data_IF_702782892803
#
_entry.id   IF_702782892803
#
_cell.length_a   1.000
_cell.length_b   1.000
_cell.length_c   1.000
_cell.angle_alpha   90.00
_cell.angle_beta   90.00
_cell.angle_gamma   90.00
#
_symmetry.space_group_name_H-M   'P 1'
#
loop_
_entity.id
_entity.type
_entity.pdbx_description
1 polymer ?
#
# COMPACT_ATOMS: atom_id res chain seq x y z
N UNK A 1 5.74 -13.65 3.95
CA UNK A 1 4.55 -13.63 3.33
C UNK A 1 4.12 -12.70 4.54
N UNK A 2 2.99 -11.27 4.21
CA UNK A 2 2.87 -10.59 5.34
C UNK A 2 1.22 -10.05 5.11
N UNK A 3 0.76 -10.29 6.18
CA UNK A 3 -0.52 -9.86 6.71
C UNK A 3 -0.65 -8.64 7.29
N UNK A 4 -1.51 -7.77 6.62
CA UNK A 4 -1.82 -6.32 7.36
C UNK A 4 -3.35 -6.07 7.68
N UNK A 5 -3.67 -6.03 9.10
CA UNK A 5 -4.98 -5.88 9.48
C UNK A 5 -4.66 -4.37 10.29
N UNK A 6 -6.41 -4.11 9.94
CA UNK A 6 -6.71 -2.93 10.31
C UNK A 6 -7.68 -3.10 11.38
N UNK A 7 -7.58 -2.19 12.57
CA UNK A 7 -8.95 -2.38 13.78
C UNK A 7 -8.78 -0.60 13.84
N UNK A 8 -10.09 -0.08 13.41
CA UNK A 8 -10.83 1.59 13.67
C UNK A 8 -10.49 2.21 14.69
N UNK A 9 -10.34 1.21 15.88
CA UNK A 9 -10.00 1.86 17.27
C UNK A 9 -8.73 1.82 18.18
N UNK A 10 -8.01 0.94 17.35
CA UNK A 10 -6.45 0.98 18.06
C UNK A 10 -5.80 0.85 17.11
N UNK A 11 -4.34 0.82 16.61
CA UNK A 11 -3.11 0.90 15.86
C UNK A 11 -2.29 0.03 16.89
N UNK A 12 -2.77 -1.13 16.58
CA UNK A 12 -1.57 -2.57 17.13
C UNK A 12 -0.52 -2.13 15.86
N UNK A 13 1.19 -2.00 16.58
CA UNK A 13 1.62 -2.15 15.51
C UNK A 13 1.78 -3.02 14.74
N UNK A 14 1.64 -2.80 13.66
CA UNK A 14 2.08 -4.16 12.67
C UNK A 14 3.30 -4.39 12.83
N UNK A 15 4.36 -4.44 13.51
CA UNK A 15 5.80 -5.11 13.85
C UNK A 15 5.51 -6.13 14.45
N UNK A 16 4.42 -6.12 15.09
CA UNK A 16 4.09 -7.68 15.81
C UNK A 16 3.86 -8.89 14.99
N UNK A 17 3.43 -8.61 14.20
CA UNK A 17 2.86 -9.58 13.00
C UNK A 17 3.57 -10.21 11.89
N UNK A 18 5.09 -10.12 12.15
CA UNK A 18 6.16 -10.46 11.09
C UNK A 18 6.11 -11.31 12.29
N UNK A 19 5.73 -12.56 12.52
CA UNK A 19 6.06 -13.59 13.11
C UNK A 19 6.29 -14.71 12.41
N UNK A 20 7.49 -15.53 12.34
CA UNK A 20 7.88 -16.24 12.24
C UNK A 20 7.33 -17.60 11.12
N UNK A 21 6.93 -17.64 9.96
CA UNK A 21 6.84 -19.02 9.27
C UNK A 21 7.90 -19.34 8.49
N UNK A 22 8.43 -20.39 8.96
CA UNK A 22 9.20 -21.25 8.24
C UNK A 22 8.44 -22.65 7.67
N UNK A 23 7.33 -22.31 6.54
CA UNK A 23 7.18 -23.25 5.57
C UNK A 23 7.26 -22.79 4.19
N UNK A 24 7.96 -22.51 3.49
CA UNK A 24 7.77 -22.85 2.02
C UNK A 24 7.24 -24.37 1.65
N UNK A 25 5.96 -24.39 1.18
CA UNK A 25 5.09 -25.56 0.63
C UNK A 25 6.40 -25.33 -0.96
N UNK A 26 6.05 -26.86 -0.76
CA UNK A 26 6.30 -27.87 -2.24
C UNK A 26 6.15 -26.83 -3.61
N UNK A 27 6.80 -26.87 -5.08
CA UNK A 27 6.84 -26.40 -5.73
C UNK A 27 5.80 -26.02 -6.34
N UNK A 28 4.83 -27.54 -6.54
CA UNK A 28 3.85 -27.81 -7.25
C UNK A 28 2.43 -27.13 -6.50
N UNK A 29 2.75 -26.95 -5.94
CA UNK A 29 1.72 -25.95 -4.41
C UNK A 29 1.44 -24.64 -4.76
N UNK A 30 2.59 -24.27 -5.29
CA UNK A 30 2.88 -22.94 -5.74
C UNK A 30 2.20 -22.41 -6.98
N UNK A 31 2.50 -23.25 -7.95
CA UNK A 31 1.07 -22.99 -9.26
C UNK A 31 -0.32 -22.59 -9.03
N UNK A 32 -1.05 -23.73 -8.25
CA UNK A 32 -2.00 -23.58 -7.59
C UNK A 32 -2.63 -22.82 -6.68
N UNK A 33 -1.47 -22.13 -5.97
CA UNK A 33 -1.79 -21.19 -4.88
C UNK A 33 -1.13 -19.44 -5.61
N UNK A 34 -0.93 -19.77 -7.03
CA UNK A 34 -0.64 -18.18 -7.68
C UNK A 34 -2.06 -18.20 -7.89
N UNK A 35 -3.14 -19.09 -8.02
CA UNK A 35 -4.33 -18.87 -9.32
C UNK A 35 -5.20 -18.23 -7.69
N UNK A 36 -4.80 -17.91 -6.34
CA UNK A 36 -5.56 -17.80 -5.36
C UNK A 36 -5.03 -16.55 -4.72
N UNK A 37 -4.27 -15.60 -5.32
CA UNK A 37 -3.18 -14.68 -4.76
C UNK A 37 -4.93 -13.76 -3.41
N UNK A 38 -4.09 -13.55 -2.29
CA UNK A 38 -5.13 -13.22 -1.42
C UNK A 38 -6.14 -14.51 -0.56
N UNK A 39 -7.15 -14.66 -0.69
CA UNK A 39 -8.54 -14.81 0.18
C UNK A 39 -8.93 -16.01 -0.56
N UNK A 40 -8.93 -17.31 -0.06
CA UNK A 40 -8.91 -18.57 -0.28
C UNK A 40 -10.23 -19.94 0.58
N UNK A 41 -10.20 -20.68 0.08
CA UNK A 41 -11.29 -21.61 1.34
C UNK A 41 -9.94 -23.01 1.21
N UNK A 42 -9.87 -23.39 2.20
CA UNK A 42 -9.40 -24.42 2.98
C UNK A 42 -10.14 -25.20 3.50
N UNK A 43 -10.95 -26.75 3.31
CA UNK A 43 -11.68 -27.08 4.19
C UNK A 43 -13.29 -26.57 4.72
N UNK A 44 -13.97 -25.56 4.18
CA UNK A 44 -14.52 -24.76 4.62
C UNK A 44 -14.31 -23.47 5.58
N UNK A 45 -13.34 -23.51 5.73
CA UNK A 45 -12.70 -22.50 6.59
C UNK A 45 -11.96 -21.30 5.23
N UNK A 46 -12.20 -20.06 5.45
CA UNK A 46 -11.84 -18.98 5.05
C UNK A 46 -10.60 -18.14 5.24
N UNK A 47 -9.51 -18.68 4.30
CA UNK A 47 -7.96 -17.93 4.51
C UNK A 47 -7.58 -16.80 3.43
N UNK A 48 -6.68 -16.37 4.62
CA UNK A 48 -5.68 -15.12 3.30
C UNK A 48 -4.06 -15.58 3.68
N UNK A 49 -3.82 -15.00 2.55
CA UNK A 49 -2.19 -15.51 2.83
C UNK A 49 -1.96 -16.69 3.62
N UNK A 50 -2.41 -17.80 3.77
CA UNK A 50 -2.17 -19.07 4.53
C UNK A 50 -2.08 -18.51 6.19
N UNK A 51 -3.23 -17.84 6.76
CA UNK A 51 -4.25 -17.57 7.77
C UNK A 51 -5.33 -17.57 7.82
N UNK A 52 -5.91 -18.20 8.82
CA UNK A 52 -7.59 -18.34 8.97
C UNK A 52 -7.88 -17.11 9.41
N UNK A 53 -9.09 -16.38 8.66
CA UNK A 53 -9.78 -15.55 9.29
C UNK A 53 -10.06 -15.49 10.68
N UNK A 54 -10.98 -16.75 11.12
CA UNK A 54 -11.44 -16.75 12.48
C UNK A 54 -10.18 -16.55 13.09
N UNK A 55 -9.25 -17.20 13.06
CA UNK A 55 -7.89 -17.13 14.11
C UNK A 55 -7.82 -15.37 14.21
N UNK A 56 -7.85 -14.46 13.09
CA UNK A 56 -7.93 -13.66 12.76
C UNK A 56 -8.37 -12.61 13.68
N UNK A 57 -9.57 -13.09 13.28
CA UNK A 57 -10.82 -12.39 14.07
C UNK A 57 -10.53 -12.69 15.83
N UNK A 58 -10.45 -13.23 15.89
CA UNK A 58 -10.34 -14.15 17.60
C UNK A 58 -8.94 -13.08 18.62
N UNK A 59 -7.90 -12.88 17.37
CA UNK A 59 -6.56 -11.93 18.08
C UNK A 59 -6.81 -10.84 17.99
N UNK A 60 -7.62 -10.32 17.53
CA UNK A 60 -7.67 -8.76 16.96
C UNK A 60 -8.85 -8.24 17.38
N UNK A 61 -10.30 -9.42 17.42
CA UNK A 61 -11.31 -8.76 17.45
C UNK A 61 -12.17 -8.32 16.26
N UNK A 62 -13.31 -7.92 16.07
CA UNK A 62 -14.26 -7.52 15.49
C UNK A 62 -14.75 -6.82 15.48
N UNK A 63 -15.15 -4.98 14.54
CA UNK A 63 -14.98 -6.05 13.48
C UNK A 63 -13.92 -5.18 13.07
N UNK A 64 -13.08 -6.23 11.71
CA UNK A 64 -11.81 -5.42 11.71
C UNK A 64 -11.61 -5.59 10.08
N UNK A 65 -10.66 -5.08 9.07
CA UNK A 65 -10.55 -5.02 7.73
C UNK A 65 -9.26 -5.69 7.72
N UNK A 66 -9.17 -6.89 6.43
CA UNK A 66 -7.85 -7.73 6.50
C UNK A 66 -7.47 -7.58 5.24
N UNK A 67 -6.19 -7.29 4.63
CA UNK A 67 -5.66 -6.65 3.34
C UNK A 67 -4.45 -7.64 2.93
N UNK A 68 -4.62 -8.55 2.19
CA UNK A 68 -3.79 -9.50 1.38
C UNK A 68 -2.51 -9.00 0.93
N UNK A 69 -1.27 -9.14 1.47
CA UNK A 69 0.06 -8.66 0.97
C UNK A 69 0.13 -9.54 -0.27
N UNK A 70 -0.08 -10.51 -0.35
CA UNK A 70 0.27 -11.37 -2.12
C UNK A 70 -1.03 -10.95 -2.42
N UNK A 71 -2.14 -10.61 -2.26
CA UNK A 71 -3.04 -9.72 -3.49
C UNK A 71 -2.67 -8.28 -4.31
N UNK A 72 -2.49 -7.67 -3.13
CA UNK A 72 -1.60 -6.02 -3.35
C UNK A 72 -0.33 -6.57 -4.66
N UNK A 73 0.60 -7.47 -4.12
CA UNK A 73 1.87 -7.50 -4.74
C UNK A 73 1.86 -8.17 -6.64
N UNK A 74 0.62 -9.23 -6.18
CA UNK A 74 0.53 -10.01 -7.49
C UNK A 74 -0.68 -8.55 -8.57
N UNK A 75 -1.11 -8.05 -8.01
CA UNK A 75 -2.17 -6.71 -8.82
C UNK A 75 -0.95 -5.81 -9.50
N UNK A 76 0.07 -5.50 -8.76
CA UNK A 76 1.45 -4.57 -8.91
C UNK A 76 2.03 -5.08 -9.74
N UNK A 77 2.24 -6.35 -9.82
CA UNK A 77 3.27 -6.94 -10.66
C UNK A 77 2.58 -7.51 -11.79
N UNK A 78 1.20 -7.65 -11.94
CA UNK A 78 0.37 -7.50 -13.24
C UNK A 78 0.25 -6.11 -14.30
N UNK A 79 -0.01 -5.22 -13.31
CA UNK A 79 -0.10 -3.93 -13.65
C UNK A 79 1.44 -3.55 -14.56
N UNK A 80 2.22 -3.97 -13.58
CA UNK A 80 4.16 -2.91 -14.22
C UNK A 80 3.99 -4.25 -15.53
N UNK A 81 3.69 -5.39 -15.78
CA UNK A 81 3.88 -6.11 -16.78
C UNK A 81 3.05 -5.35 -17.86
N UNK A 82 1.71 -4.85 -18.02
CA UNK A 82 1.03 -4.53 -18.88
C UNK A 82 1.63 -3.21 -19.64
N UNK A 83 2.23 -2.30 -18.79
CA UNK A 83 3.31 -0.99 -18.64
C UNK A 83 4.36 -1.35 -19.18
N UNK A 84 5.30 -2.39 -19.77
CA UNK A 84 6.17 -2.57 -19.71
C UNK A 84 7.24 -1.72 -20.90
N UNK A 85 8.02 -0.98 -20.20
CA UNK A 85 8.81 0.10 -21.08
C UNK A 85 9.22 1.33 -20.12
N UNK A 86 10.52 1.77 -21.04
CA UNK A 86 11.38 3.07 -19.89
C UNK A 86 10.49 3.70 -19.64
N UNK A 87 10.83 4.55 -18.60
CA UNK A 87 10.45 5.80 -18.23
C UNK A 87 9.07 5.92 -17.67
N UNK A 88 8.29 4.81 -17.29
CA UNK A 88 6.99 4.64 -16.74
C UNK A 88 6.69 3.69 -14.81
N UNK A 89 6.03 4.58 -14.23
CA UNK A 89 6.01 4.72 -12.94
C UNK A 89 4.69 4.38 -12.83
N UNK A 90 4.46 3.13 -11.99
CA UNK A 90 3.14 3.11 -10.90
C UNK A 90 3.15 4.23 -9.94
N UNK A 91 1.94 5.02 -9.37
CA UNK A 91 1.71 5.73 -8.02
C UNK A 91 0.67 5.42 -7.81
N UNK A 92 1.22 4.81 -6.33
CA UNK A 92 -0.26 4.83 -5.42
C UNK A 92 -0.88 5.45 -4.88
N UNK A 93 -2.52 5.47 -5.24
CA UNK A 93 -2.54 6.94 -4.98
C UNK A 93 -3.10 6.30 -3.25
N UNK A 94 -2.55 7.21 -2.18
CA UNK A 94 -2.66 6.94 -1.04
C UNK A 94 -4.17 7.25 -0.38
N UNK A 95 -5.05 7.75 -0.56
CA UNK A 95 -6.25 8.07 -0.51
C UNK A 95 -7.17 6.37 -0.42
N UNK A 96 -6.71 5.29 -1.15
CA UNK A 96 -7.43 4.45 -0.99
C UNK A 96 -7.19 3.72 0.14
N UNK A 97 -5.71 3.56 0.64
CA UNK A 97 -5.60 3.19 2.51
C UNK A 97 -3.89 3.71 2.65
N UNK A 98 -4.39 4.73 3.73
CA UNK A 98 -3.10 5.37 4.38
C UNK A 98 -2.18 4.36 5.47
N UNK A 99 -2.60 3.02 5.62
CA UNK A 99 -1.85 2.08 6.52
C UNK A 99 -0.61 2.49 6.33
N UNK A 100 0.28 2.68 7.01
CA UNK A 100 1.57 2.43 6.55
C UNK A 100 2.48 1.36 6.67
N UNK A 101 1.29 0.11 6.76
CA UNK A 101 2.21 -1.08 6.60
C UNK A 101 1.53 -1.63 4.80
N UNK A 102 0.88 -0.95 4.21
CA UNK A 102 0.40 -0.92 3.18
C UNK A 102 1.76 -0.27 2.15
N UNK A 103 1.61 1.47 2.75
CA UNK A 103 2.75 2.20 2.22
C UNK A 103 4.28 1.84 1.80
N UNK A 104 4.56 0.89 2.79
CA UNK A 104 5.78 -0.06 2.82
C UNK A 104 5.59 -1.12 1.98
N UNK A 105 4.56 -1.73 1.88
CA UNK A 105 4.90 -2.79 0.66
C UNK A 105 4.75 -1.81 -0.74
N UNK A 106 4.16 -1.11 -1.24
CA UNK A 106 4.26 -0.53 -2.02
C UNK A 106 5.39 0.41 -2.95
N UNK A 107 6.11 0.59 -1.57
CA UNK A 107 7.34 1.38 -1.47
C UNK A 107 8.56 0.32 -2.14
N UNK A 108 8.16 -0.90 -1.19
CA UNK A 108 9.03 -2.07 -1.53
C UNK A 108 9.13 -2.71 -2.52
N UNK A 109 8.18 -2.46 -3.77
CA UNK A 109 7.82 -2.99 -4.90
C UNK A 109 8.09 -2.36 -6.03
N UNK A 110 8.34 -1.21 -5.48
CA UNK A 110 8.95 0.76 -7.01
C UNK A 110 7.94 0.59 -7.08
N UNK A 111 7.02 1.31 -6.76
CA UNK A 111 6.01 2.48 -6.67
C UNK A 111 6.22 3.56 -6.20
N UNK A 112 5.77 4.17 -7.27
CA UNK A 112 5.75 5.66 -6.41
C UNK A 112 4.40 6.21 -5.68
N UNK A 113 4.00 7.18 -4.95
CA UNK A 113 2.76 7.36 -4.09
C UNK A 113 2.06 8.58 -4.68
N UNK A 114 0.72 8.78 -5.40
CA UNK A 114 0.09 9.92 -4.94
C UNK A 114 -0.63 10.51 -3.77
N UNK A 115 -0.14 11.58 -3.85
CA UNK A 115 -0.35 12.63 -2.49
C UNK A 115 -1.67 13.96 -2.70
N UNK A 116 -2.56 13.83 -1.50
CA UNK A 116 -3.36 15.14 -1.65
C UNK A 116 -3.42 15.47 -0.58
N UNK A 117 -2.40 15.59 -0.04
CA UNK A 117 -1.79 16.73 1.58
C UNK A 117 -0.81 16.63 2.18
N UNK A 118 -0.15 17.38 2.59
CA UNK A 118 0.49 17.79 3.60
C UNK A 118 0.96 16.72 4.85
N UNK A 119 0.08 16.02 5.21
CA UNK A 119 -0.37 14.68 6.20
C UNK A 119 -0.12 13.68 5.29
N UNK A 120 -0.47 13.42 4.24
CA UNK A 120 0.36 12.27 3.48
C UNK A 120 1.39 12.43 2.50
N UNK A 121 1.94 13.24 2.86
CA UNK A 121 3.51 13.74 2.49
C UNK A 121 3.93 12.87 3.23
N UNK A 122 3.59 13.66 5.09
CA UNK A 122 4.40 12.87 6.46
C UNK A 122 4.10 11.61 6.63
N UNK A 123 3.10 10.96 6.00
CA UNK A 123 2.84 9.48 5.87
C UNK A 123 4.08 8.35 4.97
N UNK A 124 3.90 9.26 4.13
CA UNK A 124 5.15 8.93 3.01
C UNK A 124 6.30 9.04 3.20
N UNK A 125 6.78 9.52 3.74
CA UNK A 125 8.05 9.90 4.46
C UNK A 125 8.18 8.85 5.53
N UNK A 126 7.12 8.63 6.28
CA UNK A 126 7.31 7.72 7.38
C UNK A 126 7.13 6.01 6.77
N UNK A 127 7.00 5.99 5.47
CA UNK A 127 6.69 4.58 4.57
C UNK A 127 7.85 4.27 4.27
N UNK A 128 8.85 5.53 3.47
CA UNK A 128 10.20 5.07 3.31
C UNK A 128 10.49 5.37 1.91
N UNK A 129 8.89 6.50 1.29
CA UNK A 129 9.50 6.93 -0.32
C UNK A 129 10.18 8.24 0.20
N UNK A 130 10.85 8.79 -0.79
CA UNK A 130 11.78 10.13 -1.03
C UNK A 130 10.40 10.96 -1.88
N UNK A 131 10.98 12.25 -1.55
CA UNK A 131 9.81 13.14 -2.28
C UNK A 131 9.99 13.08 -3.67
N UNK A 132 10.90 12.70 -4.63
CA UNK A 132 10.91 12.77 -5.96
C UNK A 132 10.10 11.29 -6.18
N UNK A 133 9.78 10.12 -5.09
CA UNK A 133 8.81 9.57 -5.86
C UNK A 133 7.19 9.84 -5.70
N UNK A 134 7.26 11.02 -5.25
CA UNK A 134 5.60 11.67 -4.76
C UNK A 134 4.83 12.18 -6.14
N UNK A 135 3.85 12.12 -6.55
CA UNK A 135 2.85 13.45 -6.94
C UNK A 135 1.99 13.99 -5.80
N UNK A 136 1.75 15.38 -5.91
CA UNK A 136 1.05 15.55 -5.51
C UNK A 136 -0.18 16.88 -6.23
N UNK A 137 -1.21 15.72 -5.86
CA UNK A 137 -2.25 15.81 -6.40
C UNK A 137 -3.91 16.60 -5.82
N UNK A 138 -4.85 16.92 -6.19
CA UNK A 138 -5.83 17.48 -5.73
C UNK A 138 -6.50 18.97 -5.97
N UNK A 139 -7.49 19.41 -6.02
CA UNK A 139 -7.68 21.02 -5.82
C UNK A 139 -7.86 21.42 -4.23
N UNK A 140 -7.33 20.97 -3.58
CA UNK A 140 -7.57 21.54 -2.37
C UNK A 140 -6.14 22.07 -2.05
N UNK A 141 -4.96 21.84 -2.81
CA UNK A 141 -3.65 22.30 -2.50
C UNK A 141 -3.58 24.07 -1.80
N UNK A 142 -3.05 23.90 -0.49
CA UNK A 142 -3.08 26.07 -0.09
C UNK A 142 -1.63 26.79 -0.40
N UNK A 143 -1.16 27.29 -0.57
CA UNK A 143 -0.03 28.29 -0.97
C UNK A 143 0.97 27.59 0.16
N UNK A 144 0.90 27.59 0.99
CA UNK A 144 2.21 26.66 2.12
C UNK A 144 2.01 25.28 1.66
N UNK A 145 1.57 24.55 1.42
CA UNK A 145 1.43 23.43 1.01
C UNK A 145 2.53 23.01 -0.05
N UNK A 146 2.09 24.47 -1.38
CA UNK A 146 2.43 24.29 -2.52
C UNK A 146 4.02 24.23 -2.26
N UNK A 147 4.45 25.55 -1.47
CA UNK A 147 5.64 25.72 -0.89
C UNK A 147 6.53 25.00 -0.26
N UNK A 148 6.04 24.12 0.55
CA UNK A 148 6.46 23.15 1.46
C UNK A 148 6.81 22.08 0.40
N UNK A 149 6.18 21.83 -0.39
CA UNK A 149 6.25 20.31 -2.15
C UNK A 149 7.52 20.64 -2.55
N UNK A 150 7.28 21.72 -3.16
CA UNK A 150 7.98 22.42 -3.85
C UNK A 150 9.58 22.71 -3.23
N UNK A 151 9.73 23.34 -1.89
CA UNK A 151 10.69 23.24 -1.01
C UNK A 151 11.59 21.63 -1.18
N UNK A 152 10.20 20.43 -0.86
CA UNK A 152 11.00 19.61 -0.67
C UNK A 152 11.68 18.76 -1.38
N UNK A 153 11.24 19.10 -2.62
CA UNK A 153 11.84 18.72 -4.10
C UNK A 153 10.77 17.51 -4.64
N UNK A 154 9.56 17.50 -4.29
CA UNK A 154 8.56 16.56 -4.96
C UNK A 154 8.90 16.21 -6.25
N UNK A 155 8.38 15.29 -6.45
CA UNK A 155 8.81 14.61 -7.92
C UNK A 155 7.74 15.17 -9.21
N UNK A 156 6.37 15.49 -8.71
CA UNK A 156 5.50 16.22 -9.64
C UNK A 156 4.52 16.98 -8.74
N UNK A 157 3.40 17.91 -9.30
CA UNK A 157 2.57 18.25 -8.44
C UNK A 157 1.55 18.72 -9.88
N UNK A 158 0.35 18.51 -9.62
CA UNK A 158 -0.72 17.97 -10.31
C UNK A 158 -0.82 19.42 -10.20
N UNK A 159 -0.94 20.67 -11.13
CA UNK A 159 -1.80 21.71 -11.24
C UNK A 159 -3.01 21.90 -11.39
N UNK A 160 -4.35 21.92 -10.61
CA UNK A 160 -5.24 21.65 -10.96
C UNK A 160 -6.69 23.20 -11.64
N UNK A 161 -5.81 24.49 -11.21
CA UNK A 161 -6.45 25.69 -12.05
C UNK A 161 -5.39 26.69 -11.81
N UNK A 162 -5.93 27.97 -12.87
CA UNK A 162 -4.31 28.85 -13.36
C UNK A 162 -3.81 29.66 -11.84
N UNK A 163 -5.44 29.38 -11.02
CA UNK A 163 -4.90 29.94 -9.71
C UNK A 163 -3.61 29.30 -8.47
N UNK A 164 -3.62 27.83 -8.83
CA UNK A 164 -2.50 27.53 -8.36
C UNK A 164 -1.39 27.62 -9.12
N UNK A 165 -1.25 27.99 -10.34
CA UNK A 165 0.10 28.20 -11.22
C UNK A 165 0.86 29.42 -10.79
N UNK A 166 -0.41 30.25 -10.48
CA UNK A 166 0.06 32.12 -9.97
C UNK A 166 0.70 31.85 -8.72
N UNK A 167 0.30 30.96 -7.33
CA UNK A 167 0.41 31.18 -6.65
C UNK A 167 1.97 30.87 -6.37
#
# INVERSE_FOLDING_TARGET
MHLYCYQQQHVASAATLIARQKYLPAPHLISDLMTMAGFYREKDQLCVDGLRLDAIADQFGTPLYVYSAAAITANYHAMTAIFSGKNRRIHYAMKANSNLAVLRLMQKLGAGVDIVSMGEFARAIAAGFTPEQMVFSGVGKTPDELRAAISAKIGQINAESQAEIDT
#
